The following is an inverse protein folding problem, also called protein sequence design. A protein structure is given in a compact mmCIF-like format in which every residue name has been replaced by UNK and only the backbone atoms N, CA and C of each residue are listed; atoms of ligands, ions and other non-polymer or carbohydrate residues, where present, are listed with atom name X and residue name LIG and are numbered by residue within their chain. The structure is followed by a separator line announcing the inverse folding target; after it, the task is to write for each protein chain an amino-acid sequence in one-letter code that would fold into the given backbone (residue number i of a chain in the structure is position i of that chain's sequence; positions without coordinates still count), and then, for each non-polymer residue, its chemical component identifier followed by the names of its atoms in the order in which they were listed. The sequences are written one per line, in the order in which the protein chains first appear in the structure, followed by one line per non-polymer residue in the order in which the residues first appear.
data_IF_222345882260
#
_entry.id   IF_222345882260
#
_cell.length_a   1.000
_cell.length_b   1.000
_cell.length_c   1.000
_cell.angle_alpha   90.00
_cell.angle_beta   90.00
_cell.angle_gamma   90.00
#
_symmetry.space_group_name_H-M   'P 1'
#
loop_
_entity.id
_entity.type
_entity.pdbx_description
1 polymer ?
#
# COMPACT_ATOMS: atom_id res chain seq x y z
N UNK A 1 -17.98 63.08 -4.04
CA UNK A 1 -16.97 62.21 -4.10
C UNK A 1 -17.57 60.77 -3.33
N UNK A 2 -17.25 59.61 -4.01
CA UNK A 2 -17.75 58.57 -3.81
C UNK A 2 -17.35 57.25 -4.46
N UNK A 3 -16.04 57.18 -3.01
CA UNK A 3 -14.89 55.84 -3.61
C UNK A 3 -15.91 54.23 -4.16
N UNK A 4 -15.47 54.26 -4.79
CA UNK A 4 -16.34 52.59 -5.30
C UNK A 4 -15.05 51.59 -4.97
N UNK A 5 -15.28 50.78 -3.63
CA UNK A 5 -13.98 49.53 -3.39
C UNK A 5 -14.27 48.44 -4.63
N UNK A 6 -13.19 48.17 -5.25
CA UNK A 6 -13.05 46.55 -6.15
C UNK A 6 -12.29 45.81 -4.94
N UNK A 7 -13.43 45.04 -5.02
CA UNK A 7 -12.97 43.96 -4.42
C UNK A 7 -12.07 42.68 -5.33
N UNK A 8 -10.40 42.36 -5.36
CA UNK A 8 -9.86 42.22 -5.92
C UNK A 8 -9.91 40.42 -5.21
N UNK A 9 -10.80 39.88 -6.37
CA UNK A 9 -10.94 38.29 -6.15
C UNK A 9 -9.82 37.23 -6.45
N UNK A 10 -9.33 37.50 -5.07
CA UNK A 10 -7.77 35.99 -5.11
C UNK A 10 -8.47 34.65 -5.65
N UNK A 11 -8.46 34.31 -7.03
CA UNK A 11 -8.96 33.32 -6.72
C UNK A 11 -8.05 32.47 -6.19
N UNK A 12 -8.46 31.54 -4.95
CA UNK A 12 -7.59 30.37 -4.27
C UNK A 12 -8.21 29.31 -5.47
N UNK A 13 -6.58 28.90 -6.29
CA UNK A 13 -6.95 27.91 -7.01
C UNK A 13 -6.69 26.64 -6.10
N UNK A 14 -7.55 25.80 -5.58
CA UNK A 14 -7.45 24.57 -4.97
C UNK A 14 -6.68 23.73 -5.78
N UNK A 15 -5.38 23.60 -6.08
CA UNK A 15 -4.94 22.14 -6.62
C UNK A 15 -5.02 21.17 -5.95
N UNK A 16 -6.51 20.91 -5.74
CA UNK A 16 -6.43 19.29 -5.47
C UNK A 16 -5.77 18.36 -6.48
N UNK A 17 -4.76 17.91 -5.80
CA UNK A 17 -3.63 17.00 -6.25
C UNK A 17 -4.84 15.76 -5.78
N UNK A 18 -5.26 14.92 -6.68
CA UNK A 18 -5.85 14.10 -6.39
C UNK A 18 -4.79 12.92 -5.90
N UNK A 19 -4.65 12.46 -4.58
CA UNK A 19 -3.95 11.71 -3.69
C UNK A 19 -4.56 10.73 -3.95
N UNK A 20 -4.15 9.69 -5.36
CA UNK A 20 -4.41 8.37 -5.18
C UNK A 20 -4.76 7.40 -3.91
N UNK A 21 -6.07 7.36 -4.06
CA UNK A 21 -6.94 6.72 -2.69
C UNK A 21 -6.44 5.46 -1.95
N UNK A 22 -5.13 5.49 -1.81
CA UNK A 22 -4.38 4.29 -0.76
C UNK A 22 -4.52 4.78 0.61
N UNK A 23 -5.17 3.85 1.55
CA UNK A 23 -5.07 3.59 2.42
C UNK A 23 -3.92 3.77 3.46
N UNK A 24 -4.00 4.63 4.62
CA UNK A 24 -2.99 4.82 5.49
C UNK A 24 -2.99 3.82 6.23
N UNK A 25 -1.93 2.97 6.75
CA UNK A 25 -1.74 2.12 8.68
C UNK A 25 -1.64 3.14 8.97
N UNK A 26 -1.62 2.51 10.84
CA UNK A 26 -0.78 3.00 11.61
C UNK A 26 0.55 2.53 11.49
N UNK A 27 1.39 3.29 12.46
CA UNK A 27 2.95 3.17 12.63
C UNK A 27 2.99 1.93 12.82
N UNK A 28 3.80 1.00 12.33
CA UNK A 28 4.33 -0.62 12.36
C UNK A 28 5.18 -0.83 13.27
N UNK A 29 6.16 0.17 13.76
CA UNK A 29 7.55 0.19 14.26
C UNK A 29 7.48 -0.63 16.18
N UNK A 30 6.35 0.36 16.41
CA UNK A 30 6.08 -0.18 17.83
C UNK A 30 5.85 -1.91 18.05
N UNK A 31 5.55 -3.09 17.03
CA UNK A 31 5.38 -3.79 16.79
C UNK A 31 6.44 -4.70 15.85
N UNK A 32 7.75 -4.41 15.92
CA UNK A 32 8.86 -5.33 15.67
C UNK A 32 9.23 -6.59 16.07
N UNK A 33 9.33 -7.65 15.52
CA UNK A 33 10.01 -8.81 15.94
C UNK A 33 8.19 -9.78 17.16
N UNK A 34 6.75 -8.90 16.85
CA UNK A 34 5.38 -9.70 17.54
C UNK A 34 4.71 -9.90 16.14
N UNK A 35 4.00 -10.75 16.37
CA UNK A 35 2.77 -11.04 14.76
C UNK A 35 1.80 -10.23 15.35
N UNK A 36 1.06 -9.36 13.82
CA UNK A 36 -0.01 -8.67 14.24
C UNK A 36 -1.66 -9.99 13.45
N UNK A 37 -2.27 -9.98 14.11
CA UNK A 37 -3.12 -11.27 13.92
C UNK A 37 -4.66 -10.60 13.91
N UNK A 38 -5.19 -11.12 12.53
CA UNK A 38 -7.05 -10.85 12.43
C UNK A 38 -6.83 -12.05 11.80
N UNK A 39 -8.35 -12.43 11.24
CA UNK A 39 -9.13 -13.07 10.25
C UNK A 39 -7.87 -14.11 9.56
N UNK A 40 -6.86 -13.39 9.27
CA UNK A 40 -5.52 -14.01 8.35
C UNK A 40 -4.47 -14.16 8.99
N UNK A 41 -4.48 -14.89 10.40
CA UNK A 41 -3.30 -15.35 11.45
C UNK A 41 -2.00 -14.87 11.26
N UNK A 42 -1.37 -15.66 11.05
CA UNK A 42 0.28 -15.07 10.60
C UNK A 42 0.11 -14.42 9.35
N UNK A 43 -0.31 -14.45 8.70
CA UNK A 43 0.17 -13.91 7.07
C UNK A 43 0.47 -12.31 6.95
N UNK A 44 0.34 -12.13 5.98
CA UNK A 44 1.17 -10.31 5.94
C UNK A 44 0.05 -9.54 5.50
N UNK A 45 -1.25 -10.36 4.92
CA UNK A 45 -2.69 -9.21 5.31
C UNK A 45 -2.79 -9.26 6.11
N UNK A 46 -2.57 -10.02 7.32
CA UNK A 46 -2.92 -10.18 8.89
C UNK A 46 -2.54 -8.59 9.21
N UNK A 47 -1.04 -8.19 8.74
CA UNK A 47 -0.53 -6.84 9.22
C UNK A 47 -1.08 -6.03 8.84
N UNK A 48 -1.55 -5.62 7.73
CA UNK A 48 -2.12 -4.45 6.90
C UNK A 48 -3.77 -4.70 7.27
N UNK A 49 -4.72 -5.15 7.46
CA UNK A 49 -5.80 -5.28 8.01
C UNK A 49 -5.70 -4.67 9.27
N UNK A 50 -4.75 -5.48 10.30
CA UNK A 50 -4.75 -5.00 11.28
C UNK A 50 -4.27 -3.01 11.64
N UNK A 51 -3.62 -2.98 11.25
CA UNK A 51 -2.94 -1.54 10.98
C UNK A 51 -3.83 -0.43 9.89
N UNK A 52 -4.39 -1.17 9.35
CA UNK A 52 -5.80 0.07 8.83
C UNK A 52 -7.05 -0.34 9.07
N UNK A 53 -7.29 0.85 9.65
CA UNK A 53 -8.82 1.14 10.12
C UNK A 53 -10.06 0.86 9.19
N UNK A 54 -9.83 0.69 7.85
CA UNK A 54 -10.68 0.84 6.80
C UNK A 54 -10.48 -0.50 6.33
N UNK A 55 -9.20 -0.77 5.87
CA UNK A 55 -9.02 -2.38 5.34
C UNK A 55 -9.42 -3.62 5.79
N UNK A 56 -9.22 -3.58 7.22
CA UNK A 56 -9.31 -4.50 8.44
C UNK A 56 -10.71 -4.93 8.30
N UNK A 57 -11.69 -4.48 7.82
CA UNK A 57 -12.97 -4.64 7.69
C UNK A 57 -13.37 -5.27 6.15
N UNK A 58 -12.36 -5.65 5.75
CA UNK A 58 -12.63 -5.81 4.18
C UNK A 58 -12.01 -7.21 3.55
N UNK A 59 -12.41 -8.35 3.05
CA UNK A 59 -11.57 -9.22 2.78
C UNK A 59 -10.86 -9.04 1.80
N UNK A 60 -9.73 -9.64 0.65
CA UNK A 60 -8.48 -9.57 0.16
C UNK A 60 -9.47 -9.26 -1.24
N UNK A 61 -10.53 -9.89 -2.00
CA UNK A 61 -11.24 -10.05 -2.94
C UNK A 61 -11.90 -8.74 -3.41
N UNK A 62 -11.96 -8.08 -2.14
CA UNK A 62 -12.67 -6.29 -2.16
C UNK A 62 -11.11 -5.29 -2.89
N UNK A 63 -9.54 -5.48 -2.91
CA UNK A 63 -8.83 -4.91 -2.94
C UNK A 63 -8.60 -5.05 -4.24
N UNK A 64 -8.20 -3.89 -4.98
CA UNK A 64 -7.91 -3.18 -6.09
C UNK A 64 -6.52 -2.71 -6.40
N UNK A 65 -5.57 -2.86 -7.93
CA UNK A 65 -4.38 -2.53 -7.88
C UNK A 65 -4.27 -1.02 -8.22
N UNK A 66 -4.41 -0.15 -7.48
CA UNK A 66 -4.11 1.34 -7.83
C UNK A 66 -2.73 1.41 -8.23
N UNK A 67 -2.42 2.57 -7.95
CA UNK A 67 -0.99 3.42 -8.68
C UNK A 67 0.43 2.37 -8.54
N UNK A 68 1.21 2.00 -9.53
CA UNK A 68 2.26 1.49 -8.97
C UNK A 68 3.62 2.33 -8.37
N UNK A 69 3.76 1.74 -7.11
CA UNK A 69 4.79 2.03 -5.64
C UNK A 69 5.65 2.90 -6.93
N UNK A 70 6.61 1.89 -7.46
CA UNK A 70 7.62 2.43 -8.51
C UNK A 70 7.57 3.39 -9.43
N UNK A 71 6.13 3.73 -9.67
CA UNK A 71 6.25 4.56 -10.71
C UNK A 71 5.61 6.19 -10.38
N UNK A 72 5.35 5.83 -8.98
CA UNK A 72 5.03 7.05 -8.04
C UNK A 72 5.71 6.99 -6.74
N UNK A 73 6.98 7.17 -6.18
CA UNK A 73 7.58 6.84 -5.36
C UNK A 73 7.09 8.46 -3.77
N UNK A 74 6.14 9.08 -4.38
CA UNK A 74 5.83 10.07 -3.62
C UNK A 74 4.57 9.83 -2.43
N UNK A 75 4.18 8.77 -2.50
CA UNK A 75 3.08 8.08 -1.76
C UNK A 75 3.72 8.06 -0.37
N UNK A 76 2.12 8.34 0.53
CA UNK A 76 2.74 8.98 1.96
C UNK A 76 3.50 7.90 2.63
N UNK A 77 4.25 7.57 3.37
CA UNK A 77 4.82 6.45 4.59
C UNK A 77 3.74 6.16 5.26
N UNK A 78 3.99 4.45 5.52
CA UNK A 78 2.77 4.01 5.98
C UNK A 78 1.30 3.84 5.18
N UNK A 79 1.38 4.26 3.68
CA UNK A 79 0.43 3.26 2.43
C UNK A 79 0.52 2.14 2.52
N UNK A 80 -0.93 1.36 2.57
CA UNK A 80 -1.00 -0.19 2.06
C UNK A 80 -0.80 -0.14 1.15
N UNK A 81 0.18 -1.48 0.94
CA UNK A 81 0.28 -1.76 -0.62
C UNK A 81 0.52 -3.56 -0.80
N UNK A 82 0.51 -3.81 -2.02
CA UNK A 82 0.12 -5.17 -2.17
C UNK A 82 0.62 -5.51 -3.67
N UNK A 83 1.09 -7.05 -3.86
CA UNK A 83 0.78 -7.57 -5.05
C UNK A 83 -0.41 -7.68 -5.53
N UNK A 84 -0.47 -7.66 -7.43
CA UNK A 84 -1.81 -8.10 -8.11
C UNK A 84 -1.33 -8.97 -8.98
N UNK A 85 -0.69 -10.23 -8.75
CA UNK A 85 0.04 -10.93 -9.55
C UNK A 85 -1.02 -11.93 -10.05
N UNK A 86 -2.56 -11.95 -9.62
CA UNK A 86 -3.20 -12.97 -10.32
C UNK A 86 -4.02 -12.65 -11.93
N UNK A 87 -4.34 -13.61 -12.29
CA UNK A 87 -4.94 -13.33 -13.25
C UNK A 87 -6.17 -12.27 -13.50
N UNK A 88 -5.52 -11.39 -14.35
CA UNK A 88 -6.60 -9.83 -14.90
C UNK A 88 -6.19 -8.82 -13.32
N UNK A 89 -4.85 -8.87 -12.47
CA UNK A 89 -3.92 -8.16 -11.72
C UNK A 89 -4.71 -8.28 -10.64
N UNK A 90 -5.56 -9.15 -10.64
CA UNK A 90 -5.96 -9.59 -8.81
C UNK A 90 -5.22 -9.80 -7.64
N UNK A 91 -5.37 -9.74 -6.21
CA UNK A 91 -4.72 -9.83 -5.40
C UNK A 91 -5.19 -11.62 -5.23
N UNK A 92 -6.81 -12.04 -4.85
CA UNK A 92 -6.91 -13.33 -5.17
C UNK A 92 -7.91 -13.72 -6.35
N UNK A 93 -7.49 -15.02 -6.64
CA UNK A 93 -7.74 -15.92 -7.50
C UNK A 93 -8.74 -16.85 -7.29
N UNK A 94 -8.64 -17.42 -5.97
CA UNK A 94 -9.10 -18.90 -5.61
C UNK A 94 -8.07 -19.48 -5.91
N UNK A 95 -7.24 -19.31 -6.44
CA UNK A 95 -6.25 -20.71 -7.29
C UNK A 95 -4.76 -20.68 -6.02
N UNK A 96 -5.03 -21.78 -5.44
CA UNK A 96 -3.80 -22.11 -4.74
C UNK A 96 -2.43 -21.40 -5.18
N UNK A 97 -1.93 -21.80 -6.53
CA UNK A 97 -0.77 -21.75 -6.94
C UNK A 97 -0.38 -19.95 -7.19
N UNK A 98 -1.74 -19.33 -7.52
CA UNK A 98 -1.73 -17.83 -7.71
C UNK A 98 -1.39 -17.14 -6.02
N UNK A 99 -1.93 -17.77 -5.02
CA UNK A 99 -2.21 -17.32 -3.79
C UNK A 99 -0.27 -16.97 -3.33
N UNK A 100 0.05 -18.00 -3.85
CA UNK A 100 1.94 -17.90 -3.17
C UNK A 100 3.34 -16.55 -3.96
N UNK A 101 2.33 -16.24 -5.27
CA UNK A 101 2.59 -14.43 -5.61
C UNK A 101 2.18 -14.12 -5.18
N UNK A 102 1.49 -13.64 -4.22
CA UNK A 102 0.65 -12.42 -3.75
C UNK A 102 1.36 -11.85 -1.95
N UNK A 103 1.67 -10.78 -1.87
CA UNK A 103 2.32 -10.04 -0.68
C UNK A 103 1.60 -8.78 -0.25
N UNK A 104 1.56 -8.79 1.11
CA UNK A 104 0.54 -7.17 1.14
C UNK A 104 1.91 -6.54 2.57
N UNK A 105 2.06 -5.24 2.37
CA UNK A 105 3.16 -5.04 3.25
C UNK A 105 2.47 -3.38 3.52
N UNK A 106 3.30 -2.02 4.22
CA UNK A 106 3.50 -1.30 5.10
C UNK A 106 4.32 -0.14 3.88
N UNK A 107 4.30 0.71 3.19
CA UNK A 107 4.77 1.24 2.63
C UNK A 107 5.71 1.97 3.53
N UNK A 108 7.17 1.85 3.73
CA UNK A 108 7.71 2.74 4.52
C UNK A 108 8.64 4.22 3.31
N UNK A 109 9.45 3.80 2.43
CA UNK A 109 10.11 4.75 1.80
C UNK A 109 10.45 4.14 0.61
N UNK A 110 10.67 4.69 -0.32
CA UNK A 110 11.49 4.41 -1.86
C UNK A 110 12.78 4.10 -1.57
N UNK A 111 13.71 3.68 -2.03
CA UNK A 111 15.15 3.89 -2.78
C UNK A 111 15.08 4.06 -4.59
N UNK A 112 16.62 4.02 -4.82
CA UNK A 112 16.54 3.98 -6.29
C UNK A 112 16.93 2.93 -6.54
N UNK A 113 17.43 1.77 -5.97
CA UNK A 113 16.99 0.30 -6.49
C UNK A 113 16.14 -0.64 -5.57
N UNK A 114 14.71 -0.21 -5.25
CA UNK A 114 14.24 -0.82 -4.58
C UNK A 114 12.68 0.06 -3.51
N UNK A 115 12.40 -0.64 -2.63
CA UNK A 115 11.52 0.21 -1.19
C UNK A 115 12.08 -0.95 0.18
N UNK A 116 11.58 0.23 1.20
CA UNK A 116 11.70 -0.36 2.01
C UNK A 116 10.02 -0.47 2.66
N UNK A 117 9.65 -2.08 2.91
CA UNK A 117 8.13 -1.93 3.59
C UNK A 117 8.73 -2.54 5.30
N UNK A 118 7.17 -2.61 6.16
CA UNK A 118 6.95 -3.40 7.04
C UNK A 118 6.11 -4.25 6.50
N UNK A 119 6.32 -5.63 6.82
CA UNK A 119 5.59 -6.75 6.24
C UNK A 119 6.19 -7.97 7.38
N UNK A 120 5.21 -8.70 7.69
CA UNK A 120 5.12 -10.48 8.54
C UNK A 120 4.50 -11.36 7.47
N UNK A 121 4.75 -12.53 8.07
CA UNK A 121 4.58 -13.90 6.92
C UNK A 121 4.67 -14.98 7.97
N UNK A 122 4.35 -16.02 8.05
CA UNK A 122 3.83 -17.29 8.92
C UNK A 122 5.06 -17.38 9.72
N UNK A 123 6.86 -17.35 9.02
CA UNK A 123 7.75 -17.71 9.65
C UNK A 123 8.81 -16.17 10.07
N UNK A 124 8.13 -15.08 10.24
CA UNK A 124 8.63 -14.13 10.46
C UNK A 124 7.33 -13.25 10.86
N UNK A 125 7.76 -12.73 12.42
CA UNK A 125 6.80 -11.56 12.65
C UNK A 125 7.06 -10.63 12.15
N UNK A 126 6.29 -9.37 12.43
CA UNK A 126 7.00 -7.29 12.36
C UNK A 126 8.04 -7.60 11.89
N UNK A 127 8.68 -6.73 10.59
CA UNK A 127 9.70 -6.80 10.19
C UNK A 127 9.82 -5.63 9.24
N UNK A 128 11.13 -4.80 9.23
CA UNK A 128 11.42 -3.48 8.32
C UNK A 128 12.27 -4.57 7.00
N UNK A 129 11.67 -4.60 5.81
CA UNK A 129 11.99 -5.45 4.83
C UNK A 129 12.58 -4.49 3.96
N UNK A 130 14.10 -4.57 2.97
CA UNK A 130 13.71 -4.53 2.00
C UNK A 130 13.75 -5.21 0.81
N UNK A 131 12.56 -4.32 -0.08
CA UNK A 131 12.57 -5.06 -1.79
C UNK A 131 13.24 -4.53 -2.43
N UNK A 132 14.05 -5.81 -3.21
CA UNK A 132 14.74 -5.16 -4.76
C UNK A 132 14.31 -4.81 -5.48
N UNK A 133 14.40 -3.82 -6.34
CA UNK A 133 13.84 -4.10 -7.87
C UNK A 133 14.50 -5.07 -8.31
N UNK A 134 13.72 -6.35 -9.47
CA UNK A 134 14.23 -7.28 -9.85
C UNK A 134 14.04 -7.11 -11.60
N UNK A 135 13.63 -5.79 -11.69
CA UNK A 135 12.66 -6.16 -13.37
C UNK A 135 11.84 -6.03 -13.71
N UNK A 136 11.33 -7.79 -14.76
CA UNK A 136 10.33 -7.85 -14.56
C UNK A 136 9.78 -9.47 -14.50
N UNK A 137 10.18 -9.29 -13.43
CA UNK A 137 10.08 -11.06 -12.07
C UNK A 137 8.97 -10.32 -11.56
N UNK A 138 8.00 -11.84 -11.50
CA UNK A 138 6.99 -12.15 -10.94
C UNK A 138 7.08 -12.87 -9.75
N UNK A 139 7.87 -11.71 -8.51
CA UNK A 139 8.01 -12.52 -7.23
C UNK A 139 7.80 -11.39 -6.54
N UNK A 140 6.87 -11.88 -5.20
CA UNK A 140 6.94 -11.66 -3.87
C UNK A 140 7.62 -10.12 -3.56
N UNK A 141 9.15 -10.54 -3.47
CA UNK A 141 9.91 -9.77 -3.24
C UNK A 141 10.86 -8.62 -4.27
N UNK A 142 10.14 -8.79 -4.88
CA UNK A 142 10.60 -7.91 -5.99
C UNK A 142 9.83 -6.20 -6.03
N UNK A 143 10.44 -5.14 -5.61
CA UNK A 143 9.56 -3.69 -5.67
C UNK A 143 9.21 -3.46 -6.67
N UNK A 144 8.85 -3.73 -8.18
CA UNK A 144 8.27 -3.19 -9.23
C UNK A 144 6.65 -3.96 -8.90
N UNK A 145 6.30 -5.07 -8.44
CA UNK A 145 5.09 -5.68 -8.54
C UNK A 145 4.18 -5.26 -7.40
N UNK A 146 4.79 -4.25 -6.49
CA UNK A 146 3.70 -3.51 -5.58
C UNK A 146 3.04 -2.43 -6.04
N UNK A 147 1.96 -2.22 -6.11
CA UNK A 147 1.22 -1.04 -5.91
C UNK A 147 -0.12 -0.95 -4.47
N UNK A 148 -0.43 0.45 -4.67
CA UNK A 148 -1.04 1.05 -3.52
C UNK A 148 -2.27 0.18 -3.43
N UNK A 149 -3.06 -0.34 -2.76
CA UNK A 149 -3.96 -1.32 -1.96
C UNK A 149 -5.16 0.31 -2.42
N UNK A 150 -6.03 -0.46 -3.33
CA UNK A 150 -7.52 0.63 -3.42
C UNK A 150 -8.58 -0.63 -2.90
N UNK A 151 -10.14 0.21 -2.59
CA UNK A 151 -10.97 -1.22 -2.57
C UNK A 151 -12.11 -0.79 -3.64
N UNK A 152 -12.94 -1.49 -4.36
CA UNK A 152 -13.82 -1.81 -5.11
C UNK A 152 -15.50 -1.33 -4.41
#
# INVERSE_FOLDING_TARGET
MKTVAVPSVLAFLLLLEIVSGGYICQDPRPYLSTYRVRSDGHECTSLVKNMSTVLGDYTTNSWVAGVRVRDNCDIPRWTAIATFLGPGGKYNTGAVNDMAKQHAAIFDTCESNGLWVYDQNRNRPVNRTFFKDLGGDDTTSNARNYRVIELR
#
